data_IF_144121890190
#
_entry.id   IF_144121890190
#
_cell.length_a   1.000
_cell.length_b   1.000
_cell.length_c   1.000
_cell.angle_alpha   90.00
_cell.angle_beta   90.00
_cell.angle_gamma   90.00
#
_symmetry.space_group_name_H-M   'P 1'
#
loop_
_entity.id
_entity.type
_entity.pdbx_description
1 polymer ?
#
# COMPACT_ATOMS: atom_id res chain seq x y z
N UNK A 1 -19.62 7.49 6.25
CA UNK A 1 -20.56 6.22 6.84
C UNK A 1 -19.27 5.17 6.75
N UNK A 2 -19.60 4.21 7.69
CA UNK A 2 -18.78 2.90 8.17
C UNK A 2 -19.24 2.11 7.11
N UNK A 3 -18.22 0.92 6.11
CA UNK A 3 -18.39 0.19 5.66
C UNK A 3 -19.60 -0.67 5.85
N UNK A 4 -20.00 -1.47 7.10
CA UNK A 4 -20.55 -1.93 7.69
C UNK A 4 -22.41 -1.29 7.38
N UNK A 5 -22.44 -0.28 7.82
CA UNK A 5 -23.85 0.90 7.69
C UNK A 5 -24.26 0.92 6.12
N UNK A 6 -22.97 1.33 5.63
CA UNK A 6 -23.39 1.08 4.17
C UNK A 6 -23.95 -0.15 3.53
N UNK A 7 -23.40 -1.18 3.75
CA UNK A 7 -23.49 -2.55 3.11
C UNK A 7 -24.77 -3.06 3.95
N UNK A 8 -25.60 -2.63 5.03
CA UNK A 8 -26.48 -2.67 5.70
C UNK A 8 -27.89 -2.11 5.03
N UNK A 9 -27.59 -0.61 4.99
CA UNK A 9 -28.66 0.43 3.90
C UNK A 9 -28.79 -0.06 2.41
N UNK A 10 -28.02 -0.76 1.77
CA UNK A 10 -27.91 -1.11 0.49
C UNK A 10 -28.60 -2.57 0.86
N UNK A 11 -28.42 -3.39 1.25
CA UNK A 11 -28.89 -4.60 1.64
C UNK A 11 -30.35 -4.50 1.99
N UNK A 12 -31.04 -3.51 3.02
CA UNK A 12 -32.30 -3.00 2.27
C UNK A 12 -33.03 -2.82 1.65
N UNK A 13 -32.26 -1.53 0.89
CA UNK A 13 -32.59 -1.20 -0.37
C UNK A 13 -32.69 -2.03 -1.11
N UNK A 14 -32.40 -3.35 -1.47
CA UNK A 14 -32.32 -4.53 -2.58
C UNK A 14 -33.85 -5.16 -2.59
N UNK A 15 -34.16 -4.80 -0.91
CA UNK A 15 -35.22 -5.54 -1.21
C UNK A 15 -36.54 -5.21 -1.12
N UNK A 16 -36.41 -3.86 -1.71
CA UNK A 16 -37.82 -3.14 -2.40
C UNK A 16 -38.49 -3.71 -3.88
N UNK A 17 -39.26 -3.92 -3.70
CA UNK A 17 -39.76 -4.55 -5.53
C UNK A 17 -40.00 -3.51 -6.25
N UNK A 18 -39.91 -2.33 -6.01
CA UNK A 18 -40.36 -1.18 -6.71
C UNK A 18 -38.96 -0.77 -7.67
N UNK A 19 -37.68 -1.28 -7.09
CA UNK A 19 -36.34 -0.75 -7.98
C UNK A 19 -36.27 -1.08 -9.77
N UNK A 20 -35.87 -0.27 -10.26
CA UNK A 20 -35.66 -0.53 -11.79
C UNK A 20 -34.38 -1.51 -11.55
N UNK A 21 -34.11 -2.13 -12.85
CA UNK A 21 -32.53 -3.09 -13.07
C UNK A 21 -31.32 -2.23 -12.52
N UNK A 22 -31.63 -0.86 -13.19
CA UNK A 22 -30.44 0.07 -13.31
C UNK A 22 -29.90 0.47 -11.56
N UNK A 23 -30.92 0.86 -10.85
CA UNK A 23 -31.01 1.00 -9.69
C UNK A 23 -30.75 -0.17 -8.60
N UNK A 24 -30.96 -1.40 -9.09
CA UNK A 24 -30.95 -2.63 -8.34
C UNK A 24 -29.35 -3.26 -8.41
N UNK A 25 -28.42 -2.70 -10.29
CA UNK A 25 -27.33 -2.62 -10.73
C UNK A 25 -26.29 -2.05 -9.61
N UNK A 26 -26.40 -0.44 -9.62
CA UNK A 26 -26.02 0.07 -8.66
C UNK A 26 -25.77 -0.16 -7.09
N UNK A 27 -27.40 -0.63 -6.69
CA UNK A 27 -27.34 -1.16 -4.95
C UNK A 27 -26.16 -2.40 -4.98
N UNK A 28 -26.38 -3.27 -5.90
CA UNK A 28 -25.80 -4.32 -5.61
C UNK A 28 -23.93 -4.15 -5.61
N UNK A 29 -23.81 -3.18 -6.86
CA UNK A 29 -22.12 -2.95 -7.10
C UNK A 29 -21.93 -2.19 -5.83
N UNK A 30 -22.40 -1.04 -5.07
CA UNK A 30 -21.91 -0.40 -3.74
C UNK A 30 -21.90 -1.49 -2.84
N UNK A 31 -23.05 -1.99 -2.43
CA UNK A 31 -22.94 -3.40 -1.76
C UNK A 31 -21.51 -4.54 -1.79
N UNK A 32 -20.99 -4.83 -2.82
CA UNK A 32 -19.72 -5.23 -3.15
C UNK A 32 -18.73 -4.68 -2.91
N UNK A 33 -18.73 -3.41 -3.31
CA UNK A 33 -17.74 -2.49 -2.47
C UNK A 33 -17.54 -2.17 -1.25
N UNK A 34 -18.22 -2.06 -0.74
CA UNK A 34 -18.62 -1.93 0.79
C UNK A 34 -18.07 -3.24 1.44
N UNK A 35 -18.34 -4.16 1.16
CA UNK A 35 -17.72 -5.93 1.37
C UNK A 35 -16.55 -5.94 1.24
N UNK A 36 -15.77 -5.90 0.32
CA UNK A 36 -14.67 -5.63 -0.52
C UNK A 36 -13.78 -5.09 0.70
N UNK A 37 -14.29 -3.61 1.41
CA UNK A 37 -13.37 -2.90 2.23
C UNK A 37 -13.56 -3.71 3.48
N UNK A 38 -14.61 -3.92 3.73
CA UNK A 38 -14.79 -5.19 5.02
C UNK A 38 -13.68 -6.21 5.16
N UNK A 39 -13.89 -6.94 4.29
CA UNK A 39 -13.22 -7.99 4.06
C UNK A 39 -11.44 -7.16 3.83
N UNK A 40 -10.70 -6.89 3.35
CA UNK A 40 -9.02 -5.56 3.47
C UNK A 40 -9.06 -5.53 5.07
N UNK A 41 -10.31 -4.54 5.60
CA UNK A 41 -10.32 -4.42 6.90
C UNK A 41 -9.79 -5.31 7.83
N UNK A 42 -10.43 -6.39 7.61
CA UNK A 42 -10.56 -7.50 8.78
C UNK A 42 -9.14 -8.29 8.64
N UNK A 43 -8.67 -8.70 7.26
CA UNK A 43 -7.43 -9.06 6.77
C UNK A 43 -6.41 -8.22 7.24
N UNK A 44 -6.38 -7.03 7.09
CA UNK A 44 -5.53 -5.96 7.61
C UNK A 44 -4.87 -6.34 9.28
N UNK A 45 -6.92 -6.18 10.18
CA UNK A 45 -6.68 -5.95 11.24
C UNK A 45 -5.47 -7.42 11.61
N UNK A 46 -6.29 -8.71 11.03
CA UNK A 46 -5.60 -10.16 11.39
C UNK A 46 -4.40 -10.00 11.37
N UNK A 47 -3.27 -9.24 9.69
CA UNK A 47 -1.76 -9.51 9.77
C UNK A 47 -1.55 -8.64 10.96
N UNK A 48 -1.84 -7.22 11.34
CA UNK A 48 -1.39 -6.78 12.29
C UNK A 48 -1.52 -7.24 13.76
N UNK A 49 -2.39 -7.65 13.89
CA UNK A 49 -2.38 -8.86 15.20
C UNK A 49 -1.45 -9.42 15.59
N UNK A 50 -1.44 -10.49 14.34
CA UNK A 50 -0.29 -11.75 14.55
C UNK A 50 1.01 -11.00 14.73
N UNK A 51 0.84 -10.01 13.65
CA UNK A 51 2.80 -9.23 13.50
C UNK A 51 3.36 -9.21 15.08
N UNK A 52 2.10 -8.14 15.59
CA UNK A 52 2.59 -7.44 16.69
C UNK A 52 2.68 -8.62 17.94
N UNK A 53 1.54 -9.67 17.92
CA UNK A 53 1.70 -10.55 19.13
C UNK A 53 2.90 -11.63 19.06
N UNK A 54 3.78 -11.73 17.97
CA UNK A 54 4.76 -12.45 17.65
C UNK A 54 4.49 -13.87 17.22
N UNK A 55 2.69 -13.75 16.98
CA UNK A 55 2.58 -15.44 16.53
C UNK A 55 3.44 -15.33 15.24
N UNK A 56 3.34 -14.48 14.52
CA UNK A 56 3.94 -14.85 13.26
C UNK A 56 5.12 -13.85 13.66
N UNK A 57 6.38 -15.07 13.29
CA UNK A 57 8.20 -14.44 13.39
C UNK A 57 7.98 -14.42 11.68
N UNK A 58 9.09 -13.25 11.25
CA UNK A 58 9.34 -13.35 10.05
C UNK A 58 10.88 -14.02 10.12
N UNK A 59 11.05 -14.82 8.54
CA UNK A 59 11.62 -15.18 8.76
C UNK A 59 12.86 -15.10 7.37
N UNK A 60 14.01 -14.10 8.27
CA UNK A 60 14.50 -13.17 6.94
C UNK A 60 15.79 -14.61 6.48
N UNK A 61 15.64 -14.57 5.02
CA UNK A 61 16.68 -15.29 4.30
C UNK A 61 17.16 -14.48 2.91
N UNK A 62 18.26 -15.25 2.84
CA UNK A 62 18.98 -14.48 1.27
C UNK A 62 18.18 -14.27 0.28
N UNK A 63 18.27 -13.42 0.49
CA UNK A 63 16.75 -13.26 -1.16
C UNK A 63 17.35 -11.88 -1.88
N UNK A 64 17.17 -12.00 -2.97
CA UNK A 64 16.95 -10.96 -4.35
C UNK A 64 15.94 -9.92 -4.32
N UNK A 65 16.43 -8.17 -3.67
CA UNK A 65 15.90 -7.26 -3.10
C UNK A 65 14.60 -7.25 -4.82
N UNK A 66 15.56 -7.52 -6.09
CA UNK A 66 15.06 -7.01 -7.12
C UNK A 66 13.63 -8.18 -7.36
N UNK A 67 13.56 -9.30 -7.23
CA UNK A 67 12.38 -10.13 -7.54
C UNK A 67 11.33 -9.77 -6.36
N UNK A 68 11.96 -9.69 -5.15
CA UNK A 68 10.56 -8.79 -3.95
C UNK A 68 9.66 -7.69 -5.09
N UNK A 69 10.75 -6.75 -5.34
CA UNK A 69 10.30 -5.66 -6.13
C UNK A 69 9.74 -5.82 -7.43
N UNK A 70 9.67 -6.83 -7.74
CA UNK A 70 9.01 -7.24 -9.41
C UNK A 70 7.58 -8.02 -8.76
N UNK A 71 8.00 -8.66 -7.79
CA UNK A 71 6.29 -9.34 -7.30
C UNK A 71 5.61 -8.36 -6.98
N UNK A 72 6.07 -7.34 -5.95
CA UNK A 72 5.37 -6.11 -5.64
C UNK A 72 4.35 -5.02 -6.82
N UNK A 73 5.75 -5.14 -7.88
CA UNK A 73 4.90 -4.60 -9.22
C UNK A 73 3.97 -5.21 -9.85
N UNK A 74 4.04 -6.48 -9.82
CA UNK A 74 2.91 -7.33 -10.48
C UNK A 74 2.08 -6.56 -9.67
N UNK A 75 1.44 -7.26 -8.18
CA UNK A 75 0.42 -7.18 -7.74
C UNK A 75 -0.26 -5.72 -8.21
N UNK A 76 0.37 -4.76 -8.32
CA UNK A 76 -0.33 -2.83 -8.60
C UNK A 76 -0.20 -2.82 -10.12
N UNK A 77 0.32 -3.76 -10.64
CA UNK A 77 0.41 -3.05 -12.15
C UNK A 77 -1.35 -3.32 -13.08
N UNK A 78 -1.91 -3.71 -12.56
CA UNK A 78 -3.09 -3.68 -13.19
C UNK A 78 -3.80 -2.12 -12.94
N UNK A 79 -3.90 -1.59 -11.37
CA UNK A 79 -4.22 -1.00 -11.32
C UNK A 79 -3.50 0.71 -11.58
N UNK A 80 -2.38 0.22 -11.92
CA UNK A 80 -1.28 1.51 -12.35
C UNK A 80 -1.97 1.55 -14.04
N UNK A 81 -1.78 0.31 -14.80
CA UNK A 81 -2.31 0.60 -16.12
C UNK A 81 -3.90 1.05 -16.17
N UNK A 82 -4.48 0.78 -15.50
CA UNK A 82 -5.91 1.52 -15.52
C UNK A 82 -6.01 2.91 -15.49
N UNK A 83 -4.64 3.81 -14.83
CA UNK A 83 -4.82 4.98 -14.52
C UNK A 83 -3.92 5.45 -16.03
N UNK A 84 -3.07 4.83 -16.15
CA UNK A 84 -2.08 5.04 -17.42
C UNK A 84 -0.59 5.30 -16.49
N UNK A 85 -0.61 5.10 -15.42
CA UNK A 85 0.95 4.96 -14.66
C UNK A 85 1.66 3.99 -15.26
N UNK A 86 2.96 5.37 -15.46
CA UNK A 86 4.05 4.78 -15.98
C UNK A 86 4.78 4.01 -14.61
N UNK A 87 5.06 2.72 -14.57
CA UNK A 87 6.13 2.25 -13.45
C UNK A 87 7.51 2.06 -13.94
N UNK A 88 8.76 2.19 -13.62
CA UNK A 88 10.00 2.66 -13.86
C UNK A 88 10.40 1.69 -13.15
N UNK A 89 11.57 0.62 -13.44
CA UNK A 89 12.26 -0.02 -11.99
C UNK A 89 13.74 -0.78 -12.76
N UNK A 90 14.86 -0.12 -12.64
CA UNK A 90 15.86 -0.27 -13.16
C UNK A 90 16.43 -1.53 -12.17
N UNK A 91 16.80 -2.68 -12.83
CA UNK A 91 17.26 -3.94 -12.57
C UNK A 91 18.46 -4.45 -13.26
N UNK A 92 19.02 -3.89 -13.53
CA UNK A 92 20.39 -4.06 -14.49
C UNK A 92 21.61 -4.74 -13.52
N UNK A 93 21.18 -4.42 -11.92
CA UNK A 93 22.38 -4.93 -10.95
C UNK A 93 21.49 -5.65 -10.43
N UNK A 94 21.71 -7.08 -9.62
CA UNK A 94 21.04 -7.52 -8.45
C UNK A 94 21.61 -7.31 -7.42
N UNK A 95 20.91 -7.31 -5.77
CA UNK A 95 20.78 -7.03 -4.59
C UNK A 95 20.38 -7.92 -3.99
N UNK A 96 21.05 -8.59 -2.58
CA UNK A 96 21.08 -9.22 -2.04
C UNK A 96 20.96 -8.56 -0.59
N UNK A 97 20.14 -9.08 0.18
CA UNK A 97 20.10 -9.13 1.69
C UNK A 97 19.16 -10.25 2.34
N UNK A 98 19.24 -10.12 3.45
CA UNK A 98 18.25 -10.80 4.54
C UNK A 98 17.12 -10.48 4.69
N UNK A 99 16.16 -11.10 4.18
CA UNK A 99 14.79 -10.42 4.36
C UNK A 99 13.80 -11.50 4.23
N UNK A 100 13.21 -11.36 4.68
CA UNK A 100 11.66 -12.26 4.41
C UNK A 100 11.04 -11.84 3.24
N UNK A 101 10.96 -12.99 2.43
CA UNK A 101 10.57 -12.75 0.98
C UNK A 101 8.94 -12.18 0.92
N UNK A 102 8.53 -12.71 1.84
CA UNK A 102 6.79 -12.52 1.65
C UNK A 102 6.29 -10.78 1.98
N UNK A 103 6.83 -10.73 3.41
CA UNK A 103 6.65 -9.70 4.55
C UNK A 103 6.93 -8.55 3.31
N UNK A 104 8.48 -8.76 3.07
CA UNK A 104 9.17 -7.24 2.27
C UNK A 104 8.15 -7.10 0.78
N UNK A 105 7.45 -8.37 0.39
CA UNK A 105 6.91 -8.03 -0.76
C UNK A 105 5.65 -7.11 -0.49
N UNK A 106 4.78 -7.43 0.55
CA UNK A 106 3.79 -6.78 1.13
C UNK A 106 4.13 -5.37 2.07
N UNK A 107 4.98 -5.55 2.32
CA UNK A 107 5.63 -3.69 3.08
C UNK A 107 5.72 -2.92 1.59
N UNK A 108 6.60 -3.35 0.32
CA UNK A 108 6.64 -2.74 -1.02
C UNK A 108 5.15 -2.41 -1.42
N UNK A 109 4.78 -3.76 -1.47
CA UNK A 109 3.08 -3.54 -2.19
C UNK A 109 2.32 -2.38 -1.20
N UNK A 110 2.57 -2.16 -0.25
CA UNK A 110 1.73 -1.29 0.67
C UNK A 110 1.94 0.68 0.13
N UNK A 111 3.40 0.27 0.09
CA UNK A 111 3.68 1.63 -0.76
C UNK A 111 3.33 2.11 -2.18
N UNK A 112 3.94 0.86 -2.92
CA UNK A 112 3.16 1.00 -4.18
C UNK A 112 1.84 0.98 -4.54
N UNK A 113 0.91 0.79 -3.73
CA UNK A 113 -0.35 1.04 -3.91
C UNK A 113 -1.05 2.37 -3.59
N UNK A 114 -0.37 2.91 -2.45
CA UNK A 114 -0.06 3.88 -2.05
C UNK A 114 0.37 5.02 -3.10
N UNK A 115 1.41 5.06 -3.88
CA UNK A 115 2.02 5.59 -5.15
C UNK A 115 0.80 5.57 -6.45
N UNK A 116 0.53 4.32 -6.41
CA UNK A 116 -0.87 4.45 -7.75
C UNK A 116 -2.02 5.47 -7.47
N UNK A 117 -2.57 4.79 -6.19
CA UNK A 117 -3.49 5.74 -5.62
C UNK A 117 -3.55 6.82 -5.98
N UNK A 118 -2.15 7.68 -5.21
CA UNK A 118 -2.19 9.05 -4.86
C UNK A 118 -1.35 9.94 -6.31
N UNK A 119 -1.37 8.96 -7.26
CA UNK A 119 -0.78 9.68 -8.31
C UNK A 119 -1.58 9.64 -9.44
N UNK A 120 -1.75 11.06 -10.40
CA UNK A 120 -2.58 11.39 -11.12
C UNK A 120 -2.58 10.73 -12.27
N UNK A 121 -3.72 10.49 -12.96
CA UNK A 121 -3.80 9.89 -14.53
C UNK A 121 -2.44 10.22 -15.45
N UNK A 122 -1.66 9.10 -15.80
CA UNK A 122 -1.09 9.71 -16.99
C UNK A 122 0.47 9.50 -16.05
N UNK A 123 0.48 9.99 -15.11
CA UNK A 123 2.03 9.82 -13.81
C UNK A 123 3.18 8.76 -14.20
N UNK A 124 4.21 8.86 -12.78
CA UNK A 124 5.05 8.66 -13.13
C UNK A 124 5.27 7.73 -11.52
N UNK A 125 5.55 6.66 -11.54
CA UNK A 125 6.11 6.12 -10.17
C UNK A 125 7.86 5.42 -10.24
N UNK A 126 8.53 5.56 -10.00
CA UNK A 126 9.85 5.41 -9.92
C UNK A 126 10.40 4.71 -8.68
N UNK A 127 11.31 3.67 -9.38
CA UNK A 127 11.29 2.63 -8.33
C UNK A 127 13.25 2.70 -8.53
N UNK A 128 13.80 2.49 -7.63
CA UNK A 128 15.44 2.69 -7.61
C UNK A 128 15.95 1.75 -6.38
N UNK A 129 17.23 1.02 -6.34
CA UNK A 129 18.06 0.66 -5.70
C UNK A 129 19.08 1.50 -5.32
N UNK A 130 19.91 1.79 -4.12
CA UNK A 130 21.09 2.25 -3.59
C UNK A 130 21.54 1.46 -3.00
N UNK A 131 22.98 1.05 -3.08
CA UNK A 131 23.69 0.25 -2.17
C UNK A 131 24.52 0.93 -0.91
N UNK A 132 24.70 1.02 -0.09
CA UNK A 132 25.23 1.61 1.33
C UNK A 132 25.62 0.51 2.04
N UNK A 133 26.99 0.65 2.49
CA UNK A 133 27.94 -0.22 3.42
C UNK A 133 27.14 -1.08 4.43
N UNK A 134 26.03 -0.55 4.96
CA UNK A 134 25.16 -1.85 5.77
C UNK A 134 23.48 -1.68 5.28
N UNK A 135 23.32 -1.21 4.48
CA UNK A 135 22.02 -1.37 3.67
C UNK A 135 21.96 -1.37 2.50
N UNK A 136 20.53 -1.45 2.27
CA UNK A 136 19.89 -1.53 0.42
C UNK A 136 18.53 -0.46 0.99
N UNK A 137 18.95 0.09 0.40
CA UNK A 137 17.84 1.81 0.08
C UNK A 137 17.16 1.48 -1.20
N UNK A 138 15.87 1.18 -0.97
CA UNK A 138 14.56 1.48 -1.82
C UNK A 138 14.07 2.92 -1.71
N UNK A 139 13.76 3.35 -2.99
CA UNK A 139 13.42 4.79 -2.96
C UNK A 139 11.78 4.28 -4.22
N UNK A 140 11.03 4.53 -3.59
CA UNK A 140 9.91 4.49 -4.18
C UNK A 140 9.55 6.00 -4.62
N UNK A 141 9.36 6.49 -5.61
CA UNK A 141 8.90 7.96 -5.76
C UNK A 141 7.70 7.95 -6.58
N UNK A 142 6.92 9.07 -6.63
CA UNK A 142 5.83 9.48 -7.10
C UNK A 142 5.71 11.17 -7.70
N UNK A 143 4.81 11.48 -8.50
CA UNK A 143 4.71 12.49 -9.48
C UNK A 143 3.16 12.71 -8.54
N UNK A 144 2.87 12.33 -7.26
CA UNK A 144 1.27 12.34 -7.32
C UNK A 144 1.41 14.10 -6.45
N UNK A 145 0.42 13.87 -5.54
CA UNK A 145 -0.37 15.29 -4.93
C UNK A 145 0.55 15.57 -3.76
N UNK A 146 1.33 14.88 -3.46
CA UNK A 146 2.47 14.90 -2.04
C UNK A 146 1.98 15.23 -0.88
N UNK A 147 2.56 15.07 -0.04
CA UNK A 147 2.34 14.79 1.71
C UNK A 147 2.77 16.19 2.45
N UNK A 148 1.90 16.86 3.18
CA UNK A 148 2.41 18.50 3.60
C UNK A 148 3.22 17.35 5.42
N UNK A 149 3.80 18.74 5.28
CA UNK A 149 5.82 18.37 6.26
C UNK A 149 4.12 17.59 7.32
N UNK A 150 3.47 18.64 7.92
CA UNK A 150 2.67 18.03 9.13
C UNK A 150 2.42 16.83 9.52
N UNK A 151 1.74 16.73 8.11
CA UNK A 151 1.30 14.62 7.79
C UNK A 151 2.49 13.76 7.95
N UNK A 152 3.61 14.30 7.41
CA UNK A 152 4.74 13.29 6.92
C UNK A 152 5.11 12.11 8.52
N UNK A 153 5.27 13.24 9.43
CA UNK A 153 5.16 12.55 10.77
C UNK A 153 4.25 11.11 11.06
N UNK A 154 2.79 11.71 10.67
CA UNK A 154 1.81 10.42 11.42
C UNK A 154 1.43 9.69 10.27
N UNK A 155 1.53 9.49 8.80
CA UNK A 155 1.25 8.87 7.70
C UNK A 155 1.46 7.44 8.48
N UNK A 156 2.44 7.24 9.15
CA UNK A 156 2.74 5.84 9.88
C UNK A 156 1.99 5.67 10.78
N UNK A 157 0.82 6.40 11.55
CA UNK A 157 0.32 5.95 12.50
C UNK A 157 -1.15 5.22 12.08
N UNK A 158 -1.61 4.34 13.37
CA UNK A 158 -2.56 3.59 12.89
C UNK A 158 -3.69 4.00 12.43
N UNK A 159 -4.58 3.68 11.50
CA UNK A 159 -5.89 4.02 10.78
C UNK A 159 -5.60 5.63 10.60
N UNK A 160 -4.68 6.40 9.88
CA UNK A 160 -4.15 7.92 9.91
C UNK A 160 -4.83 7.95 8.52
N UNK A 161 -4.99 8.71 7.92
CA UNK A 161 -5.50 9.29 6.79
C UNK A 161 -5.52 11.12 6.57
N UNK A 162 -4.72 11.36 5.70
CA UNK A 162 -4.10 12.49 5.21
C UNK A 162 -5.55 13.49 4.83
N UNK A 163 -5.80 14.62 5.38
CA UNK A 163 -6.93 15.29 4.84
C UNK A 163 -7.06 15.32 3.22
N UNK A 164 -5.89 15.06 2.65
CA UNK A 164 -6.44 15.26 0.97
C UNK A 164 -6.57 13.64 0.09
N UNK A 165 -6.69 13.01 1.42
CA UNK A 165 -7.22 11.60 1.07
C UNK A 165 -9.13 11.22 1.22
N UNK A 166 -9.77 12.23 0.99
CA UNK A 166 -10.85 12.09 0.67
C UNK A 166 -11.48 11.56 -0.32
N UNK A 167 -12.29 10.54 -0.74
CA UNK A 167 -12.31 9.99 -1.47
C UNK A 167 -11.53 9.46 -2.62
N UNK A 168 -10.60 9.00 -1.97
CA UNK A 168 -9.05 7.94 -2.27
C UNK A 168 -9.81 6.28 -1.30
N UNK A 169 -9.54 5.47 -1.63
CA UNK A 169 -9.93 4.22 -0.88
C UNK A 169 -8.97 3.86 -0.18
N UNK A 170 -8.93 3.43 1.26
CA UNK A 170 -7.99 3.17 2.12
C UNK A 170 -8.08 3.22 3.39
N UNK A 171 -7.81 2.22 4.65
CA UNK A 171 -7.70 2.15 5.57
C UNK A 171 -6.87 2.79 6.30
N UNK A 172 -5.68 3.51 6.04
CA UNK A 172 -4.73 3.86 6.99
C UNK A 172 -4.23 2.90 7.61
N UNK A 173 -3.81 1.59 7.38
CA UNK A 173 -3.26 0.46 7.93
C UNK A 173 -1.82 0.27 6.93
N UNK A 174 -1.56 0.24 5.78
CA UNK A 174 -0.81 0.43 4.91
C UNK A 174 1.05 0.91 5.14
N UNK A 175 0.75 1.84 5.77
CA UNK A 175 2.00 2.32 5.77
C UNK A 175 2.87 1.74 7.28
N UNK A 176 1.36 2.12 8.10
CA UNK A 176 1.58 1.53 9.72
C UNK A 176 2.64 0.37 9.52
N UNK A 177 1.95 -0.89 8.64
CA UNK A 177 2.37 -2.62 8.62
C UNK A 177 3.43 -1.97 8.06
N UNK A 178 3.95 -1.85 6.71
CA UNK A 178 4.81 -1.16 6.08
C UNK A 178 6.16 -1.30 7.26
N UNK A 179 5.84 -0.02 8.18
CA UNK A 179 7.01 0.46 9.07
C UNK A 179 7.15 -0.63 10.24
N UNK A 180 6.34 -1.74 10.68
CA UNK A 180 6.49 -2.63 11.49
C UNK A 180 7.37 -3.76 10.82
N UNK A 181 7.17 -4.28 9.50
CA UNK A 181 7.69 -5.25 8.88
C UNK A 181 9.21 -5.03 8.32
N UNK A 182 9.41 -3.88 8.18
CA UNK A 182 10.86 -3.16 7.82
C UNK A 182 11.76 -3.04 9.24
N UNK A 183 10.91 -2.61 10.17
CA UNK A 183 11.29 -2.58 11.90
C UNK A 183 11.79 -3.70 12.26
N UNK A 184 10.94 -4.65 12.15
CA UNK A 184 11.16 -5.95 12.39
C UNK A 184 12.45 -6.92 11.59
N UNK A 185 12.77 -6.33 10.59
CA UNK A 185 13.95 -6.75 9.69
C UNK A 185 15.58 -5.88 10.20
N UNK A 186 15.36 -5.16 10.88
CA UNK A 186 16.51 -4.43 11.42
C UNK A 186 16.33 -3.29 10.26
N UNK A 187 15.96 -2.63 9.80
CA UNK A 187 15.50 -1.40 8.32
C UNK A 187 15.08 -0.23 9.31
N UNK A 188 14.59 0.58 8.24
CA UNK A 188 13.63 1.65 8.86
C UNK A 188 13.23 2.34 7.09
N UNK A 189 11.80 3.39 7.65
CA UNK A 189 11.47 3.55 6.66
C UNK A 189 11.13 4.91 6.60
N UNK A 190 11.49 5.74 5.69
CA UNK A 190 11.47 7.49 5.90
C UNK A 190 10.52 7.93 4.52
N UNK A 191 10.34 8.82 4.81
CA UNK A 191 9.08 9.86 3.87
C UNK A 191 10.16 11.34 3.41
N UNK A 192 9.78 11.87 2.14
CA UNK A 192 10.39 12.70 1.33
C UNK A 192 9.65 13.22 0.96
N UNK A 193 8.40 14.24 0.81
CA UNK A 193 8.00 14.95 -0.22
C UNK A 193 7.27 16.41 0.16
N UNK A 194 7.10 16.78 -1.19
CA UNK A 194 6.30 18.42 -1.25
C UNK A 194 5.38 18.69 -2.13
N UNK A 195 5.15 19.53 -3.12
CA UNK A 195 3.87 19.48 -3.94
C UNK A 195 3.62 18.50 -5.21
N UNK A 196 5.00 18.11 -5.49
CA UNK A 196 5.41 17.87 -6.71
C UNK A 196 5.67 16.36 -6.31
N UNK A 197 5.07 15.67 -5.57
CA UNK A 197 4.88 14.38 -5.14
C UNK A 197 5.77 13.85 -3.94
N UNK A 198 6.12 12.33 -3.92
CA UNK A 198 6.57 11.73 -2.37
C UNK A 198 7.65 10.36 -2.90
N UNK A 199 8.75 10.58 -1.98
CA UNK A 199 9.48 9.48 -2.13
C UNK A 199 9.47 8.74 -0.82
N UNK A 200 9.04 7.23 -0.90
CA UNK A 200 9.29 6.58 0.22
C UNK A 200 10.50 5.97 0.57
N UNK A 201 11.63 5.92 1.16
CA UNK A 201 12.74 5.24 1.36
C UNK A 201 12.86 4.24 2.54
N UNK A 202 12.83 2.94 1.45
CA UNK A 202 12.97 1.92 2.85
C UNK A 202 14.64 1.60 2.73
N UNK A 203 15.16 1.64 3.96
CA UNK A 203 16.35 0.79 4.01
C UNK A 203 16.27 -0.41 4.65
N UNK A 204 16.63 -1.25 4.25
CA UNK A 204 16.82 -2.87 4.55
C UNK A 204 18.16 -3.53 4.85
N UNK A 205 18.20 -4.45 6.13
CA UNK A 205 19.46 -4.29 6.24
C UNK A 205 20.08 -5.37 5.37
N UNK A 206 21.52 -5.17 4.82
CA UNK A 206 22.57 -5.70 4.14
C UNK A 206 22.93 -6.89 4.18
N UNK A 207 23.26 -7.76 4.26
CA UNK A 207 23.89 -9.33 4.82
C UNK A 207 25.48 -8.74 5.41
#
# INVERSE_FOLDING_TARGET
KTPVAAANTFAQLLGDTGLSDEERNEYISTLQMSLEKLTFLTNSLIKMSRLESGIISLKPEKNSLNDIVLQAVKTVYSKARGKNITITFDCEQTFEALLDFNWTAEAITNVLDNAVKYTPNGGIVDLKITEYPSYLRLDISDNGIGISEEEQAKIFGRFYRGKQSTGVDGVGIGLYLTRDIVNKQNGYIKVASDENGSTFSLFLKKL
#
